data_IF_895513394541
#
_entry.id   IF_895513394541
#
_cell.length_a   1.000
_cell.length_b   1.000
_cell.length_c   1.000
_cell.angle_alpha   90.00
_cell.angle_beta   90.00
_cell.angle_gamma   90.00
#
_symmetry.space_group_name_H-M   'P 1'
#
loop_
_entity.id
_entity.type
_entity.pdbx_description
1 polymer ?
#
# COMPACT_ATOMS: atom_id res chain seq x y z
N UNK A 1 47.72 -64.89 -0.10
CA UNK A 1 46.29 -64.55 -0.29
C UNK A 1 46.08 -63.31 0.69
N UNK A 2 45.51 -61.98 -0.46
CA UNK A 2 45.89 -61.15 -0.48
C UNK A 2 44.55 -60.12 0.59
N UNK A 3 45.60 -58.89 0.91
CA UNK A 3 44.73 -58.20 2.02
C UNK A 3 43.38 -57.25 1.90
N UNK A 4 42.69 -57.93 2.77
CA UNK A 4 41.56 -56.65 2.75
C UNK A 4 41.72 -55.39 3.18
N UNK A 5 41.87 -54.32 2.82
CA UNK A 5 42.32 -53.01 3.15
C UNK A 5 40.72 -52.64 4.19
N UNK A 6 40.89 -51.97 5.57
CA UNK A 6 39.96 -51.52 6.01
C UNK A 6 39.70 -49.86 5.49
N UNK A 7 39.09 -49.63 4.83
CA UNK A 7 38.31 -48.11 4.63
C UNK A 7 38.34 -47.53 5.95
N UNK A 8 38.66 -46.00 5.90
CA UNK A 8 38.52 -45.33 7.35
C UNK A 8 37.20 -45.06 7.42
N UNK A 9 36.27 -44.94 8.07
CA UNK A 9 35.03 -44.44 8.23
C UNK A 9 35.42 -42.67 8.41
N UNK A 10 35.03 -42.13 7.37
CA UNK A 10 35.03 -40.37 7.43
C UNK A 10 33.32 -40.22 7.83
N UNK A 11 33.80 -39.78 9.43
CA UNK A 11 32.64 -39.21 10.08
C UNK A 11 32.03 -37.99 9.02
N UNK A 12 30.53 -37.58 9.17
CA UNK A 12 30.49 -36.63 8.25
C UNK A 12 30.38 -35.46 9.32
N UNK A 13 31.37 -35.01 7.99
CA UNK A 13 31.48 -33.23 8.29
C UNK A 13 30.51 -32.59 8.73
N UNK A 14 30.17 -32.10 10.15
CA UNK A 14 29.35 -31.12 10.61
C UNK A 14 29.86 -29.81 9.89
N UNK A 15 28.46 -29.72 9.28
CA UNK A 15 28.84 -28.35 8.84
C UNK A 15 29.43 -26.95 9.93
N UNK A 16 29.99 -26.89 10.05
CA UNK A 16 30.98 -25.63 10.46
C UNK A 16 30.59 -24.44 10.02
N UNK A 17 29.50 -23.75 10.02
CA UNK A 17 29.69 -22.52 10.12
C UNK A 17 29.01 -21.39 11.03
N UNK A 18 29.25 -21.66 12.15
CA UNK A 18 29.23 -20.67 13.44
C UNK A 18 28.91 -19.40 13.44
N UNK A 19 29.41 -18.91 11.76
CA UNK A 19 29.04 -17.40 11.27
C UNK A 19 28.26 -17.08 10.25
N UNK A 20 28.00 -18.24 9.69
CA UNK A 20 26.47 -17.98 8.86
C UNK A 20 25.17 -17.95 9.51
N UNK A 21 25.30 -18.48 10.83
CA UNK A 21 23.79 -18.12 11.92
C UNK A 21 23.89 -16.39 12.12
N UNK A 22 25.06 -16.06 12.72
CA UNK A 22 25.46 -14.54 12.79
C UNK A 22 24.57 -13.61 12.28
N UNK A 23 25.08 -14.13 10.72
CA UNK A 23 24.54 -12.83 9.39
C UNK A 23 23.28 -13.01 9.27
N UNK A 24 22.62 -14.17 9.26
CA UNK A 24 21.41 -14.79 9.12
C UNK A 24 20.85 -13.76 10.28
N UNK A 25 20.77 -13.94 11.28
CA UNK A 25 20.24 -13.25 12.66
C UNK A 25 20.39 -11.73 12.41
N UNK A 26 21.27 -11.02 11.74
CA UNK A 26 21.46 -10.05 11.57
C UNK A 26 20.40 -9.10 10.27
N UNK A 27 20.46 -9.83 9.35
CA UNK A 27 19.30 -10.30 8.50
C UNK A 27 18.14 -9.92 8.59
N UNK A 28 18.00 -11.38 9.78
CA UNK A 28 16.43 -11.47 10.20
C UNK A 28 16.23 -9.88 10.99
N UNK A 29 16.62 -9.67 12.00
CA UNK A 29 16.67 -8.56 12.61
C UNK A 29 16.46 -7.62 11.55
N UNK A 30 17.28 -7.15 10.63
CA UNK A 30 16.97 -5.84 9.86
C UNK A 30 15.88 -6.28 9.29
N UNK A 31 14.91 -7.39 8.47
CA UNK A 31 13.97 -7.30 7.70
C UNK A 31 12.62 -7.13 8.65
N UNK A 32 12.92 -7.34 10.02
CA UNK A 32 11.64 -7.57 10.71
C UNK A 32 11.83 -6.06 11.21
N UNK A 33 12.56 -5.32 11.71
CA UNK A 33 12.80 -4.09 12.20
C UNK A 33 12.12 -3.00 10.31
N UNK A 34 12.24 -3.66 9.42
CA UNK A 34 11.72 -2.95 8.39
C UNK A 34 10.14 -3.48 7.96
N UNK A 35 10.10 -4.60 8.32
CA UNK A 35 8.28 -4.71 7.95
C UNK A 35 7.88 -3.99 8.98
N UNK A 36 8.38 -3.75 10.62
CA UNK A 36 7.65 -3.45 11.77
C UNK A 36 7.33 -1.64 11.26
N UNK A 37 8.21 -1.10 9.94
CA UNK A 37 8.49 0.21 9.87
C UNK A 37 7.61 0.65 8.61
N UNK A 38 7.04 -0.67 7.97
CA UNK A 38 6.25 -0.31 6.79
C UNK A 38 4.89 -0.65 7.36
N UNK A 39 4.86 -1.45 8.30
CA UNK A 39 3.18 -1.18 9.07
C UNK A 39 2.64 -0.32 9.78
N UNK A 40 3.81 0.35 10.75
CA UNK A 40 3.74 1.93 11.15
C UNK A 40 3.49 2.44 10.30
N UNK A 41 4.22 3.17 9.26
CA UNK A 41 3.58 3.87 8.32
C UNK A 41 2.34 3.71 7.39
N UNK A 42 2.10 2.37 7.34
CA UNK A 42 0.97 1.76 6.47
C UNK A 42 -0.04 2.68 7.58
N UNK A 43 0.11 2.41 8.75
CA UNK A 43 -1.28 2.72 10.10
C UNK A 43 -1.55 4.47 9.83
N UNK A 44 -0.30 5.19 9.73
CA UNK A 44 -0.06 6.36 9.65
C UNK A 44 -0.89 7.04 8.23
N UNK A 45 -0.90 6.04 7.00
CA UNK A 45 -1.29 6.51 5.92
C UNK A 45 -2.87 6.32 6.17
N UNK A 46 -3.51 4.93 6.37
CA UNK A 46 -4.64 4.82 7.20
C UNK A 46 -5.51 5.45 8.09
N UNK A 47 -4.80 6.26 9.12
CA UNK A 47 -5.32 7.26 9.61
C UNK A 47 -5.73 8.54 8.99
N UNK A 48 -4.33 8.87 8.51
CA UNK A 48 -4.61 10.21 7.66
C UNK A 48 -6.04 10.13 6.15
N UNK A 49 -6.00 8.81 5.65
CA UNK A 49 -7.13 8.72 4.80
C UNK A 49 -8.23 8.87 5.70
N UNK A 50 -8.87 8.32 6.92
CA UNK A 50 -9.66 8.65 7.59
C UNK A 50 -10.18 9.84 8.26
N UNK A 51 -9.18 10.66 8.60
CA UNK A 51 -9.29 12.34 8.92
C UNK A 51 -9.94 12.76 7.63
N UNK A 52 -9.22 12.43 6.56
CA UNK A 52 -10.03 13.57 5.28
C UNK A 52 -10.87 12.62 4.87
N UNK A 53 -11.55 11.51 5.27
CA UNK A 53 -13.01 10.93 4.80
C UNK A 53 -13.55 11.84 5.94
N UNK A 54 -12.93 11.64 7.20
CA UNK A 54 -14.13 12.69 7.80
C UNK A 54 -14.40 14.15 7.43
N UNK A 55 -13.31 14.63 6.98
CA UNK A 55 -13.47 16.37 6.83
C UNK A 55 -14.46 16.30 6.14
N UNK A 56 -13.85 15.27 4.26
CA UNK A 56 -14.90 15.35 3.36
C UNK A 56 -16.12 15.42 3.84
N UNK A 57 -16.72 14.54 4.73
CA UNK A 57 -18.17 14.26 5.28
C UNK A 57 -18.34 15.13 6.31
N UNK A 58 -17.59 16.21 6.84
CA UNK A 58 -18.13 16.89 7.80
C UNK A 58 -18.25 18.81 6.84
N UNK A 59 -17.74 18.60 5.80
CA UNK A 59 -17.64 19.88 4.65
C UNK A 59 -18.52 19.39 3.56
N UNK A 60 -18.68 18.19 3.40
CA UNK A 60 -20.31 17.73 2.42
C UNK A 60 -21.42 17.65 3.50
N UNK A 61 -21.84 17.78 4.43
CA UNK A 61 -22.65 17.87 5.18
C UNK A 61 -23.38 19.70 5.90
N UNK A 62 -21.92 20.11 5.35
CA UNK A 62 -22.00 21.63 5.75
C UNK A 62 -22.29 22.26 4.93
N UNK A 63 -21.88 21.85 3.89
CA UNK A 63 -22.18 22.66 2.29
C UNK A 63 -23.67 22.81 1.76
N UNK A 64 -24.12 21.21 2.44
CA UNK A 64 -25.43 20.39 1.82
C UNK A 64 -26.50 21.24 2.77
N UNK A 65 -26.11 21.54 4.60
CA UNK A 65 -27.03 22.44 5.08
C UNK A 65 -27.03 24.03 5.05
N UNK A 66 -25.67 24.14 4.46
CA UNK A 66 -25.33 25.90 4.37
C UNK A 66 -26.09 26.11 2.92
N UNK A 67 -25.26 25.82 1.57
CA UNK A 67 -25.51 26.64 0.73
C UNK A 67 -26.43 25.77 -0.05
N UNK A 68 -26.78 24.35 -0.22
CA UNK A 68 -27.98 23.60 -0.89
C UNK A 68 -29.11 24.06 -0.43
N UNK A 69 -29.11 23.51 0.64
CA UNK A 69 -30.35 24.17 1.09
C UNK A 69 -31.29 25.63 0.87
N UNK A 70 -30.22 26.29 1.25
CA UNK A 70 -30.23 27.84 1.03
C UNK A 70 -30.67 27.88 -0.13
N UNK A 71 -29.89 27.34 -1.70
CA UNK A 71 -30.44 27.59 -3.19
C UNK A 71 -31.86 26.91 -3.09
N UNK A 72 -31.91 26.04 -2.66
CA UNK A 72 -32.99 25.54 -2.73
C UNK A 72 -34.30 25.53 -2.27
N UNK A 73 -33.96 26.73 -1.32
CA UNK A 73 -35.50 27.79 -0.29
C UNK A 73 -35.35 28.71 -1.26
N UNK A 74 -34.51 29.20 -1.73
CA UNK A 74 -34.48 30.89 -2.52
C UNK A 74 -35.52 30.28 -3.40
N UNK A 75 -35.07 29.22 -4.39
CA UNK A 75 -35.77 28.89 -5.63
C UNK A 75 -37.09 28.41 -5.17
N UNK A 76 -37.60 27.98 -4.18
CA UNK A 76 -38.98 27.46 -3.75
C UNK A 76 -39.81 28.38 -3.35
N UNK A 77 -39.04 29.71 -2.41
CA UNK A 77 -39.59 30.88 -1.79
C UNK A 77 -39.99 31.77 -3.28
N UNK A 78 -39.30 31.89 -4.09
CA UNK A 78 -39.43 32.89 -5.92
C UNK A 78 -40.51 32.16 -6.43
N UNK A 79 -40.33 31.03 -6.94
CA UNK A 79 -41.60 30.21 -7.04
C UNK A 79 -42.88 30.37 -6.66
N UNK A 80 -42.96 30.04 -5.21
CA UNK A 80 -44.09 30.43 -4.37
C UNK A 80 -44.86 31.66 -4.15
N UNK A 81 -44.08 32.88 -4.41
CA UNK A 81 -43.94 34.02 -4.57
C UNK A 81 -45.04 34.70 -5.63
N UNK A 82 -45.26 33.90 -6.55
CA UNK A 82 -45.75 33.90 -7.79
C UNK A 82 -47.26 33.84 -7.84
N UNK A 83 -47.69 33.01 -6.44
CA UNK A 83 -48.76 32.37 -6.77
C UNK A 83 -49.29 33.13 -5.43
N UNK A 84 -50.45 34.09 -4.92
CA UNK A 84 -51.00 34.93 -4.62
C UNK A 84 -52.62 34.96 -4.82
N UNK A 85 -53.07 35.38 -3.81
CA UNK A 85 -54.87 35.18 -3.46
C UNK A 85 -55.16 34.24 -2.85
N UNK A 86 -56.79 33.80 -2.67
CA UNK A 86 -57.39 33.21 -1.85
C UNK A 86 -56.98 31.54 -1.86
N UNK A 87 -56.86 30.54 -1.19
CA UNK A 87 -56.64 29.73 -1.94
C UNK A 87 -55.27 28.97 -2.05
N UNK A 88 -53.97 29.98 -2.26
CA UNK A 88 -52.55 29.72 -2.90
C UNK A 88 -51.98 29.05 -1.68
N UNK A 89 -52.34 28.74 -0.65
CA UNK A 89 -51.39 27.89 0.50
C UNK A 89 -51.31 26.43 0.39
N UNK A 90 -52.44 25.54 -0.75
CA UNK A 90 -52.07 24.23 -1.22
C UNK A 90 -51.30 24.01 -2.85
N UNK A 91 -50.91 25.21 -3.14
CA UNK A 91 -50.14 25.55 -4.55
C UNK A 91 -48.90 25.82 -3.58
N UNK A 92 -48.85 26.59 -2.88
CA UNK A 92 -47.47 26.50 -2.39
C UNK A 92 -46.60 25.60 -1.51
N UNK A 93 -47.33 24.83 -0.93
CA UNK A 93 -46.91 23.40 -0.64
C UNK A 93 -46.85 22.56 -1.21
N UNK A 94 -47.50 22.27 -2.79
CA UNK A 94 -47.07 21.54 -3.46
C UNK A 94 -45.69 21.98 -4.24
N UNK A 95 -45.72 22.92 -4.45
CA UNK A 95 -43.95 23.94 -5.15
C UNK A 95 -43.20 23.44 -4.19
N UNK A 96 -43.32 23.23 -3.13
CA UNK A 96 -42.44 23.09 -1.64
C UNK A 96 -42.24 21.59 -1.78
N UNK A 97 -42.97 20.64 -1.64
CA UNK A 97 -42.99 19.25 -1.63
C UNK A 97 -42.66 18.85 -2.80
N UNK A 98 -42.35 19.04 -4.15
CA UNK A 98 -41.96 18.76 -5.60
C UNK A 98 -40.72 19.21 -5.42
N UNK A 99 -39.99 20.60 -4.66
CA UNK A 99 -38.80 20.43 -5.42
C UNK A 99 -37.52 19.58 -4.26
N UNK A 100 -38.24 19.58 -2.81
CA UNK A 100 -37.27 18.70 -2.11
C UNK A 100 -37.58 17.10 -2.29
N UNK A 101 -38.66 16.78 -3.60
CA UNK A 101 -38.43 15.31 -3.94
C UNK A 101 -37.73 15.41 -4.82
N UNK A 102 -37.13 16.23 -5.43
CA UNK A 102 -36.31 16.07 -6.57
C UNK A 102 -35.39 15.34 -7.01
N UNK A 103 -35.04 14.15 -7.58
CA UNK A 103 -34.35 13.31 -7.44
C UNK A 103 -32.73 13.94 -8.01
N UNK A 104 -32.97 14.35 -8.78
CA UNK A 104 -31.84 15.20 -9.85
C UNK A 104 -30.56 16.01 -8.13
N UNK A 105 -31.72 16.44 -7.10
CA UNK A 105 -30.48 17.36 -6.37
C UNK A 105 -29.89 15.93 -5.40
N UNK A 106 -30.48 15.16 -5.39
CA UNK A 106 -29.91 14.11 -4.77
C UNK A 106 -28.67 13.19 -5.44
N UNK A 107 -28.72 13.33 -6.66
CA UNK A 107 -27.77 12.66 -7.64
C UNK A 107 -26.64 13.26 -8.25
N UNK A 108 -26.93 14.85 -7.62
CA UNK A 108 -25.94 15.71 -8.14
C UNK A 108 -25.06 16.13 -6.86
N UNK A 109 -25.40 15.83 -5.55
CA UNK A 109 -24.55 15.78 -4.24
C UNK A 109 -24.15 14.15 -4.28
N UNK A 110 -24.56 12.87 -5.00
CA UNK A 110 -23.82 11.44 -4.64
C UNK A 110 -22.72 11.54 -5.87
N UNK A 111 -22.92 12.89 -6.93
CA UNK A 111 -21.48 12.82 -7.44
C UNK A 111 -20.62 13.67 -6.96
N UNK A 112 -20.74 14.13 -6.73
CA UNK A 112 -20.03 15.19 -6.08
C UNK A 112 -19.04 14.97 -4.91
N UNK A 113 -20.08 14.05 -4.31
CA UNK A 113 -19.01 13.02 -3.16
C UNK A 113 -18.64 12.46 -3.62
N UNK A 114 -18.70 11.29 -4.64
CA UNK A 114 -18.47 10.20 -5.39
C UNK A 114 -17.25 10.81 -5.82
N UNK A 115 -16.40 12.00 -6.52
CA UNK A 115 -16.09 12.64 -7.17
C UNK A 115 -14.35 12.56 -6.39
N UNK A 116 -15.02 13.80 -5.22
CA UNK A 116 -13.90 13.82 -3.88
C UNK A 116 -13.37 12.92 -3.35
N UNK A 117 -14.50 11.98 -3.38
CA UNK A 117 -13.60 10.63 -2.43
C UNK A 117 -12.91 9.54 -2.94
N UNK A 118 -13.67 9.70 -4.48
CA UNK A 118 -12.69 9.02 -5.47
C UNK A 118 -11.06 9.37 -5.25
N UNK A 119 -11.29 10.82 -5.41
CA UNK A 119 -9.46 11.49 -5.69
C UNK A 119 -8.90 10.89 -4.57
N UNK A 120 -9.55 10.96 -3.26
CA UNK A 120 -8.75 10.71 -1.77
C UNK A 120 -8.28 9.17 -2.17
N UNK A 121 -9.03 8.18 -2.39
CA UNK A 121 -8.62 6.81 -2.29
C UNK A 121 -7.95 6.56 -3.60
N UNK A 122 -7.48 7.36 -4.25
CA UNK A 122 -6.26 7.20 -5.59
C UNK A 122 -4.92 7.44 -5.21
N UNK A 123 -5.46 8.93 -4.73
CA UNK A 123 -3.87 9.56 -3.46
C UNK A 123 -3.46 8.27 -2.64
N UNK A 124 -4.12 7.75 -1.51
CA UNK A 124 -3.49 7.01 -0.69
C UNK A 124 -3.31 5.75 -1.31
N UNK A 125 -3.62 5.33 -2.75
CA UNK A 125 -3.13 4.23 -3.06
C UNK A 125 -2.11 4.41 -3.46
N UNK A 126 -1.65 5.65 -4.01
CA UNK A 126 -0.33 6.33 -4.62
C UNK A 126 0.59 5.94 -3.35
N UNK A 127 0.05 6.85 -2.28
CA UNK A 127 1.03 6.65 -1.07
C UNK A 127 1.67 5.36 -0.48
N UNK A 128 0.72 4.00 -0.97
CA UNK A 128 0.57 3.18 0.00
C UNK A 128 2.00 1.94 -1.14
N UNK A 129 1.58 2.61 -2.98
CA UNK A 129 2.58 1.96 -3.87
C UNK A 129 3.88 2.13 -3.77
N UNK A 130 4.45 3.82 -3.56
CA UNK A 130 5.39 4.63 -3.34
C UNK A 130 6.32 4.08 -2.12
N UNK A 131 5.20 3.79 -0.84
CA UNK A 131 5.91 3.78 0.30
C UNK A 131 6.15 1.70 0.08
N UNK A 132 5.29 0.76 -0.54
CA UNK A 132 6.03 -0.44 -0.55
C UNK A 132 7.13 -0.59 -1.87
N UNK A 133 7.08 0.07 -2.26
CA UNK A 133 8.06 0.77 -3.06
C UNK A 133 9.74 0.76 -2.64
N UNK A 134 9.39 1.86 -1.46
CA UNK A 134 10.70 2.49 -1.39
C UNK A 134 11.38 0.64 0.20
N UNK A 135 10.77 0.66 0.52
CA UNK A 135 10.98 -0.21 1.37
C UNK A 135 11.15 -1.47 0.65
N UNK A 136 10.62 -1.99 -0.22
CA UNK A 136 11.66 -2.87 -1.36
C UNK A 136 12.81 -3.00 -1.85
N UNK A 137 13.14 -1.62 -2.23
CA UNK A 137 14.18 -1.31 -2.77
C UNK A 137 15.40 -1.03 -1.78
N UNK A 138 14.88 -0.40 -0.51
CA UNK A 138 15.79 -0.07 1.17
C UNK A 138 16.33 -2.05 0.98
N UNK A 139 15.39 -2.88 1.24
CA UNK A 139 15.36 -4.61 1.20
C UNK A 139 16.46 -5.45 0.41
N UNK A 140 15.86 -4.93 -0.65
CA UNK A 140 17.33 -5.45 -2.01
C UNK A 140 18.35 -4.75 -1.97
N UNK A 141 18.47 -3.43 -1.22
CA UNK A 141 20.18 -3.13 -0.88
C UNK A 141 20.65 -3.82 -0.10
N UNK A 142 19.61 -4.08 1.09
CA UNK A 142 20.71 -4.73 2.21
C UNK A 142 20.95 -5.96 1.62
N UNK A 143 19.82 -7.27 1.15
CA UNK A 143 20.68 -8.54 0.38
C UNK A 143 21.81 -7.81 -0.18
N UNK A 144 21.88 -7.29 -1.39
CA UNK A 144 23.04 -6.85 -1.86
C UNK A 144 24.44 -6.37 -1.06
N UNK A 145 24.67 -5.77 -0.12
CA UNK A 145 25.27 -5.61 0.80
C UNK A 145 26.28 -6.60 1.33
N UNK A 146 24.84 -7.89 1.79
CA UNK A 146 25.30 -8.80 2.56
C UNK A 146 25.90 -9.86 1.12
N UNK A 147 25.71 -9.64 0.36
CA UNK A 147 26.06 -11.03 -0.84
C UNK A 147 27.25 -10.11 -1.38
N UNK A 148 27.23 -8.87 -0.99
CA UNK A 148 28.87 -8.60 -1.50
C UNK A 148 29.97 -8.83 -0.51
N UNK A 149 29.33 -8.69 1.34
CA UNK A 149 30.63 -8.32 2.26
C UNK A 149 30.57 -10.54 2.11
N UNK A 150 29.41 -10.90 1.80
CA UNK A 150 30.13 -12.86 1.33
C UNK A 150 31.00 -13.06 0.61
N UNK A 151 30.57 -12.00 -0.73
CA UNK A 151 31.70 -12.51 -1.30
C UNK A 151 33.15 -12.44 -1.16
N UNK A 152 33.21 -11.02 -0.36
CA UNK A 152 34.36 -10.49 -0.17
C UNK A 152 35.29 -11.81 1.33
N UNK A 153 34.29 -12.32 1.68
CA UNK A 153 34.78 -13.02 2.82
C UNK A 153 35.13 -14.19 1.96
N UNK A 154 34.36 -15.11 1.11
CA UNK A 154 34.67 -16.20 0.85
C UNK A 154 35.63 -16.02 0.02
N UNK A 155 36.16 -15.42 -0.96
CA UNK A 155 37.12 -15.10 -1.60
C UNK A 155 38.74 -14.04 -0.63
N UNK A 156 38.41 -14.01 0.26
CA UNK A 156 39.41 -14.07 1.29
C UNK A 156 40.28 -15.45 2.02
N UNK A 157 39.17 -16.17 2.33
CA UNK A 157 39.13 -17.67 3.04
C UNK A 157 39.42 -18.90 2.03
N UNK A 158 38.60 -18.58 0.10
CA UNK A 158 38.94 -19.39 -0.51
C UNK A 158 39.06 -18.77 -1.84
N UNK A 159 40.14 -18.36 -2.18
CA UNK A 159 40.71 -17.25 -3.50
C UNK A 159 40.36 -17.88 -4.94
N UNK A 160 40.09 -19.59 -4.95
CA UNK A 160 39.40 -20.27 -5.54
C UNK A 160 38.32 -20.66 -6.36
N UNK A 161 37.34 -20.34 -4.55
CA UNK A 161 35.89 -20.29 -5.23
C UNK A 161 35.35 -19.79 -5.99
N UNK A 162 36.01 -18.44 -6.08
CA UNK A 162 35.26 -17.80 -7.30
C UNK A 162 35.10 -17.87 -8.98
N UNK A 163 36.47 -18.57 -8.87
CA UNK A 163 36.41 -19.82 -9.86
C UNK A 163 35.46 -21.12 -9.98
N UNK A 164 35.57 -21.19 -9.39
CA UNK A 164 34.45 -22.84 -8.85
C UNK A 164 33.14 -22.40 -8.83
N UNK A 165 32.67 -21.28 -8.52
CA UNK A 165 31.20 -20.62 -8.77
C UNK A 165 31.12 -20.00 -10.12
N UNK A 166 31.95 -19.49 -10.79
CA UNK A 166 31.36 -19.25 -12.54
C UNK A 166 31.61 -20.56 -12.83
N UNK A 167 32.52 -21.45 -12.67
CA UNK A 167 32.28 -22.35 -14.02
C UNK A 167 31.15 -23.31 -13.58
N UNK A 168 30.62 -23.46 -12.01
CA UNK A 168 29.24 -23.79 -11.56
C UNK A 168 27.72 -23.35 -12.67
N UNK A 169 28.08 -21.57 -12.23
CA UNK A 169 27.05 -21.37 -13.11
C UNK A 169 26.76 -21.14 -14.17
N UNK A 170 28.50 -21.80 -14.90
CA UNK A 170 28.29 -21.99 -16.77
C UNK A 170 27.52 -23.27 -16.85
N UNK A 171 28.03 -24.25 -16.06
CA UNK A 171 27.28 -25.41 -16.03
C UNK A 171 25.59 -25.28 -15.88
N UNK A 172 25.30 -24.61 -14.73
CA UNK A 172 23.68 -24.52 -14.43
C UNK A 172 23.15 -23.81 -16.00
N UNK A 173 23.71 -22.82 -16.06
CA UNK A 173 23.14 -22.37 -17.95
C UNK A 173 22.90 -22.96 -18.72
N UNK A 174 24.24 -23.67 -19.15
CA UNK A 174 24.11 -24.68 -20.18
C UNK A 174 23.14 -25.95 -19.85
N UNK A 175 22.61 -26.25 -18.59
CA UNK A 175 22.04 -27.49 -18.45
C UNK A 175 20.10 -26.94 -18.50
N UNK A 176 20.09 -25.42 -18.44
CA UNK A 176 18.67 -24.74 -18.59
C UNK A 176 18.45 -24.19 -19.95
N UNK A 177 19.71 -24.67 -20.75
CA UNK A 177 19.66 -24.14 -22.44
C UNK A 177 19.33 -22.44 -22.35
N UNK A 178 20.83 -21.71 -21.93
CA UNK A 178 20.84 -20.21 -22.02
C UNK A 178 22.48 -20.23 -21.86
#
# INVERSE_FOLDING_TARGET
MNCGVCLPFHPPTESEWPESDELGDVIGQALDYRKDLLLDRMEDIFDRFGDVVSLVRIDTLTWLNGSMIRRIMSRVCQEAMQHRGKGCTRLRQAVVNRNFTNEGVFHDITKELRQGFKGHVEHTQQELDELVSTQLDATRATFDIAREENSVQENEREPDFRQRVADEVIRARSLIGM
#
